data_IF_206617437583
#
_entry.id   IF_206617437583
#
_cell.length_a   1.000
_cell.length_b   1.000
_cell.length_c   1.000
_cell.angle_alpha   90.00
_cell.angle_beta   90.00
_cell.angle_gamma   90.00
#
_symmetry.space_group_name_H-M   'P 1'
#
loop_
_entity.id
_entity.type
_entity.pdbx_description
1 polymer ?
#
# COMPACT_ATOMS: atom_id res chain seq x y z
N UNK A 1 26.22 -1.25 1.00
CA UNK A 1 26.62 -0.58 2.05
C UNK A 1 25.63 0.65 2.66
N UNK A 2 25.04 1.46 1.93
CA UNK A 2 24.58 2.65 2.28
C UNK A 2 22.81 2.03 3.13
N UNK A 3 22.56 0.64 2.09
CA UNK A 3 21.24 0.13 2.24
C UNK A 3 21.29 -0.22 3.55
N UNK A 4 22.02 -0.65 4.17
CA UNK A 4 22.23 -1.21 5.63
C UNK A 4 22.52 -0.72 6.48
N UNK A 5 23.28 0.82 6.27
CA UNK A 5 23.03 1.54 7.12
C UNK A 5 21.84 2.83 7.25
N UNK A 6 21.00 2.46 6.15
CA UNK A 6 19.62 3.21 6.57
C UNK A 6 18.48 2.35 7.45
N UNK A 7 18.93 1.02 6.91
CA UNK A 7 18.06 0.24 7.77
C UNK A 7 18.54 0.18 8.82
N UNK A 8 19.60 0.11 9.22
CA UNK A 8 20.20 0.49 10.58
C UNK A 8 19.68 1.41 11.50
N UNK A 9 19.52 2.49 11.02
CA UNK A 9 19.33 4.11 11.40
C UNK A 9 17.83 3.71 12.03
N UNK A 10 16.98 3.04 10.80
CA UNK A 10 15.22 3.06 11.14
C UNK A 10 14.96 1.84 11.62
N UNK A 11 15.46 0.85 11.99
CA UNK A 11 15.22 -0.35 12.74
C UNK A 11 15.79 0.22 14.28
N UNK A 12 16.54 0.87 14.58
CA UNK A 12 16.79 1.83 15.73
C UNK A 12 15.89 2.58 16.26
N UNK A 13 15.76 3.56 15.17
CA UNK A 13 14.08 4.55 15.11
C UNK A 13 12.80 4.61 15.63
N UNK A 14 13.03 3.45 14.78
CA UNK A 14 11.14 2.93 14.15
C UNK A 14 11.49 1.48 13.83
N UNK A 15 11.56 0.33 14.84
CA UNK A 15 11.30 -0.94 14.93
C UNK A 15 9.73 -0.94 14.32
N UNK A 16 10.17 -2.44 13.20
CA UNK A 16 8.91 -2.40 13.49
C UNK A 16 8.24 -3.79 14.08
N UNK A 17 6.82 -3.33 14.86
CA UNK A 17 6.54 -4.21 16.13
C UNK A 17 5.36 -4.56 15.84
N UNK A 18 5.19 -5.78 15.77
CA UNK A 18 3.20 -6.73 15.65
C UNK A 18 2.59 -5.91 16.83
N UNK A 19 1.61 -5.36 17.09
CA UNK A 19 0.59 -5.38 18.04
C UNK A 19 -0.87 -5.30 17.75
N UNK A 20 -1.78 -6.57 18.78
CA UNK A 20 -2.84 -6.65 18.43
C UNK A 20 -3.91 -5.13 18.88
N UNK A 21 -4.27 -4.58 17.79
CA UNK A 21 -5.36 -3.48 17.81
C UNK A 21 -6.42 -3.80 17.66
N UNK A 22 -7.28 -3.53 18.28
CA UNK A 22 -9.01 -4.12 18.00
C UNK A 22 -9.80 -3.03 17.46
N UNK A 23 -9.01 -1.92 17.56
CA UNK A 23 -9.77 -0.82 16.41
C UNK A 23 -8.78 -0.16 16.12
N UNK A 24 -8.29 0.07 15.15
CA UNK A 24 -7.43 1.62 14.93
C UNK A 24 -7.76 2.57 14.86
N UNK A 25 -9.11 3.02 14.59
CA UNK A 25 -9.76 4.33 14.49
C UNK A 25 -10.88 4.07 15.42
N UNK A 26 -11.51 4.71 15.90
CA UNK A 26 -12.40 4.82 16.73
C UNK A 26 -13.71 5.53 16.02
N UNK A 27 -14.82 4.69 15.84
CA UNK A 27 -15.95 5.35 15.17
C UNK A 27 -16.53 6.91 15.65
N UNK A 28 -16.05 7.57 14.28
CA UNK A 28 -16.53 8.78 14.58
C UNK A 28 -18.27 9.13 14.52
N UNK A 29 -19.03 8.40 14.77
CA UNK A 29 -19.78 7.90 15.26
C UNK A 29 -20.11 7.67 17.16
N UNK A 30 -19.35 7.28 17.62
CA UNK A 30 -18.92 7.36 19.24
C UNK A 30 -18.95 8.34 20.08
N UNK A 31 -20.07 8.72 20.41
CA UNK A 31 -20.66 9.59 21.26
C UNK A 31 -20.12 9.89 22.56
N UNK A 32 -19.70 10.66 23.47
CA UNK A 32 -19.31 10.44 25.20
C UNK A 32 -20.73 10.05 25.56
N UNK A 33 -21.65 10.24 24.74
CA UNK A 33 -22.85 10.26 25.54
C UNK A 33 -23.47 8.52 25.52
N UNK A 34 -22.84 8.20 24.09
CA UNK A 34 -22.62 6.55 24.05
C UNK A 34 -22.08 5.73 24.97
N UNK A 35 -20.88 6.54 25.49
CA UNK A 35 -20.04 5.78 26.18
C UNK A 35 -20.80 5.65 27.53
N UNK A 36 -20.95 6.95 28.04
CA UNK A 36 -21.87 7.08 28.75
C UNK A 36 -22.97 5.95 29.44
N UNK A 37 -23.68 5.67 28.04
CA UNK A 37 -24.88 4.99 28.15
C UNK A 37 -24.32 3.62 28.70
N UNK A 38 -23.17 3.23 27.64
CA UNK A 38 -22.67 1.90 27.85
C UNK A 38 -21.78 1.72 29.11
N UNK A 39 -21.50 2.45 30.07
CA UNK A 39 -20.98 2.75 31.06
C UNK A 39 -22.21 2.25 32.37
N UNK A 40 -22.77 2.77 32.17
CA UNK A 40 -24.21 2.81 32.73
C UNK A 40 -24.69 1.44 32.30
N UNK A 41 -24.82 0.73 31.52
CA UNK A 41 -25.56 -0.48 30.96
C UNK A 41 -24.48 -1.62 31.88
N UNK A 42 -23.30 -1.37 31.79
CA UNK A 42 -22.24 -2.36 32.37
C UNK A 42 -22.11 -2.41 33.80
N UNK A 43 -22.68 -1.05 34.76
CA UNK A 43 -22.69 -0.78 36.07
C UNK A 43 -24.12 -1.54 36.60
N UNK A 44 -25.41 -1.25 36.18
CA UNK A 44 -26.34 -2.05 36.13
C UNK A 44 -26.24 -3.82 35.95
N UNK A 45 -25.64 -3.61 35.01
CA UNK A 45 -25.09 -5.63 34.71
C UNK A 45 -24.75 -6.17 35.87
N UNK A 46 -23.38 -5.53 36.52
CA UNK A 46 -22.51 -6.06 37.48
C UNK A 46 -23.50 -5.87 38.89
N UNK A 47 -24.35 -5.06 38.66
CA UNK A 47 -24.97 -5.15 40.16
C UNK A 47 -26.53 -5.98 39.68
N UNK A 48 -26.37 -6.73 38.86
CA UNK A 48 -27.94 -7.39 38.52
C UNK A 48 -29.08 -6.83 38.88
N UNK A 49 -28.80 -5.55 38.88
CA UNK A 49 -30.63 -5.09 38.82
C UNK A 49 -31.13 -4.33 37.01
N UNK A 50 -31.70 -5.40 36.70
CA UNK A 50 -32.19 -6.25 35.57
C UNK A 50 -33.08 -4.76 34.60
N UNK A 51 -33.85 -4.40 35.60
CA UNK A 51 -34.85 -3.14 35.22
C UNK A 51 -33.86 -2.30 34.45
N UNK A 52 -32.88 -1.35 35.23
CA UNK A 52 -32.34 -0.23 35.28
C UNK A 52 -31.13 -1.14 33.75
N UNK A 53 -30.77 -2.38 33.96
CA UNK A 53 -29.84 -2.73 32.79
C UNK A 53 -30.43 -2.79 31.54
N UNK A 54 -31.98 -3.29 31.46
CA UNK A 54 -33.20 -3.31 30.28
C UNK A 54 -33.28 -2.06 29.71
N UNK A 55 -33.43 -0.58 30.81
CA UNK A 55 -33.58 0.66 30.16
C UNK A 55 -32.17 1.06 29.24
N UNK A 56 -31.13 0.72 30.11
CA UNK A 56 -29.92 1.17 29.72
C UNK A 56 -29.28 0.68 28.38
N UNK A 57 -29.80 -0.58 28.26
CA UNK A 57 -29.44 -1.44 27.17
C UNK A 57 -30.79 -0.62 25.79
N UNK A 58 -31.66 -0.44 26.26
CA UNK A 58 -32.01 -0.03 24.88
C UNK A 58 -32.15 1.27 24.65
N UNK A 59 -31.74 2.01 25.53
CA UNK A 59 -30.86 3.48 25.76
C UNK A 59 -29.55 3.55 24.52
N UNK A 60 -29.01 3.09 25.19
CA UNK A 60 -27.39 2.37 24.13
C UNK A 60 -27.95 2.25 22.97
N UNK A 61 -28.46 0.92 22.44
CA UNK A 61 -28.86 0.60 21.11
C UNK A 61 -29.50 1.58 20.36
N UNK A 62 -30.46 2.57 20.78
CA UNK A 62 -31.32 3.40 20.07
C UNK A 62 -29.98 4.97 19.99
N UNK A 63 -29.15 4.82 21.18
CA UNK A 63 -28.18 6.22 20.70
C UNK A 63 -27.27 5.63 19.60
N UNK A 64 -26.88 4.39 19.73
CA UNK A 64 -25.99 3.78 18.67
C UNK A 64 -26.67 3.91 17.29
N UNK A 65 -27.71 3.02 17.20
CA UNK A 65 -28.27 3.55 15.52
C UNK A 65 -28.78 4.97 15.46
N UNK A 66 -29.32 5.94 15.91
CA UNK A 66 -29.27 7.48 15.75
C UNK A 66 -28.41 7.92 15.51
N UNK A 67 -26.43 7.87 16.23
CA UNK A 67 -25.94 8.54 15.74
C UNK A 67 -25.13 7.66 14.42
N UNK A 68 -25.08 6.69 14.11
CA UNK A 68 -25.00 5.95 12.94
C UNK A 68 -25.40 6.35 11.62
N UNK A 69 -27.18 6.33 11.99
CA UNK A 69 -27.51 7.26 10.76
C UNK A 69 -27.35 8.60 10.76
N UNK A 70 -27.12 9.23 11.38
CA UNK A 70 -26.94 10.80 11.35
C UNK A 70 -25.55 11.09 10.69
N UNK A 71 -24.53 10.08 11.53
CA UNK A 71 -22.89 10.38 10.47
C UNK A 71 -22.86 9.53 9.38
N UNK A 72 -23.73 8.21 8.76
CA UNK A 72 -23.37 7.90 7.57
C UNK A 72 -24.73 9.00 6.26
N UNK A 73 -25.50 9.80 7.45
CA UNK A 73 -25.96 10.30 6.08
C UNK A 73 -25.33 11.85 5.64
N UNK A 74 -24.96 12.52 6.51
CA UNK A 74 -24.24 13.66 6.48
C UNK A 74 -22.62 13.45 5.79
N UNK A 75 -21.83 12.10 6.48
CA UNK A 75 -20.80 11.82 5.41
C UNK A 75 -21.07 11.63 4.04
N UNK A 76 -22.09 10.65 3.78
CA UNK A 76 -22.81 10.56 2.29
C UNK A 76 -23.09 11.95 1.72
N UNK A 77 -24.10 12.76 1.97
CA UNK A 77 -24.18 14.19 1.61
C UNK A 77 -23.00 15.26 1.74
N UNK A 78 -22.78 15.43 2.42
CA UNK A 78 -21.43 16.03 2.32
C UNK A 78 -19.96 15.90 2.11
N UNK A 79 -20.09 14.40 1.68
CA UNK A 79 -18.76 13.72 0.37
C UNK A 79 -19.47 13.86 -1.22
N UNK A 80 -18.52 14.74 -1.71
CA UNK A 80 -18.60 14.78 -3.54
C UNK A 80 -17.89 13.78 -4.38
N UNK A 81 -16.56 13.18 -3.27
CA UNK A 81 -15.60 12.40 -3.73
C UNK A 81 -15.58 10.81 -3.96
N UNK A 82 -16.04 10.06 -5.28
CA UNK A 82 -16.55 8.51 -5.06
C UNK A 82 -15.78 8.21 -4.38
N UNK A 83 -14.44 7.83 -4.00
CA UNK A 83 -13.38 7.30 -3.30
C UNK A 83 -13.88 7.03 -1.83
N UNK A 84 -13.67 8.53 -1.46
CA UNK A 84 -14.69 8.49 0.45
C UNK A 84 -16.07 7.99 0.45
N UNK A 85 -16.89 8.39 -0.27
CA UNK A 85 -18.15 7.40 -0.09
C UNK A 85 -18.13 6.06 -0.30
N UNK A 86 -16.94 5.16 -1.27
CA UNK A 86 -16.61 3.74 -1.17
C UNK A 86 -16.40 3.47 0.41
N UNK A 87 -15.32 4.05 0.90
CA UNK A 87 -14.70 4.18 1.76
C UNK A 87 -15.57 3.49 2.98
N UNK A 88 -16.56 4.59 3.23
CA UNK A 88 -17.90 4.79 4.45
C UNK A 88 -18.78 3.29 3.83
N UNK A 89 -19.37 3.27 2.84
CA UNK A 89 -19.77 1.81 2.00
C UNK A 89 -19.30 1.01 2.28
N UNK A 90 -18.03 0.58 2.68
CA UNK A 90 -17.29 -0.64 3.25
C UNK A 90 -17.10 -0.94 4.46
N UNK A 91 -17.46 0.41 5.16
CA UNK A 91 -17.68 0.16 6.50
C UNK A 91 -18.90 -0.14 6.81
N UNK A 92 -19.92 0.12 5.99
CA UNK A 92 -21.63 -0.62 6.17
C UNK A 92 -21.28 -2.14 6.05
N UNK A 93 -21.18 -2.71 4.82
CA UNK A 93 -20.50 -4.12 4.16
C UNK A 93 -20.27 -4.81 5.91
N UNK A 94 -21.18 -5.92 5.84
CA UNK A 94 -20.37 -7.57 6.76
C UNK A 94 -18.64 -7.51 6.10
N UNK A 95 -18.36 -7.49 7.23
CA UNK A 95 -16.71 -8.27 6.79
C UNK A 95 -16.72 -9.73 6.29
N UNK A 96 -16.94 -9.97 5.39
CA UNK A 96 -16.70 -11.07 4.77
C UNK A 96 -15.23 -11.41 5.01
N UNK A 97 -14.73 -12.23 5.33
CA UNK A 97 -13.43 -12.93 5.62
C UNK A 97 -13.09 -12.49 3.70
N UNK A 98 -11.21 -12.16 3.18
CA UNK A 98 -11.16 -12.38 1.84
C UNK A 98 -10.69 -13.91 2.22
N UNK A 99 -11.67 -14.83 1.55
CA UNK A 99 -11.16 -16.51 1.81
C UNK A 99 -11.05 -16.90 0.30
N UNK A 100 -9.71 -17.42 0.54
CA UNK A 100 -8.69 -17.59 -0.54
C UNK A 100 -10.27 -18.91 -1.52
N UNK A 101 -10.20 -18.68 -2.81
CA UNK A 101 -11.18 -19.67 -3.20
C UNK A 101 -11.02 -21.18 -3.16
N UNK A 102 -11.85 -22.02 -2.87
CA UNK A 102 -11.69 -23.27 -2.37
C UNK A 102 -11.20 -24.16 -3.28
N UNK A 103 -11.21 -23.90 -4.75
CA UNK A 103 -10.88 -24.29 -5.96
C UNK A 103 -10.36 -23.42 -7.13
N UNK A 104 -9.03 -23.97 -7.52
CA UNK A 104 -8.68 -22.96 -8.82
C UNK A 104 -8.65 -23.94 -9.85
N UNK A 105 -9.12 -23.47 -11.15
CA UNK A 105 -8.79 -24.03 -12.19
C UNK A 105 -7.96 -23.26 -12.85
N UNK A 106 -6.63 -23.75 -13.52
CA UNK A 106 -5.55 -23.50 -13.85
C UNK A 106 -4.77 -24.55 -15.16
N UNK A 107 -4.75 -24.29 -16.35
CA UNK A 107 -4.21 -25.26 -17.60
C UNK A 107 -5.08 -26.63 -17.48
N UNK A 108 -6.68 -25.92 -17.25
CA UNK A 108 -7.42 -27.25 -17.21
C UNK A 108 -7.66 -28.69 -16.38
N UNK A 109 -6.83 -27.90 -15.29
CA UNK A 109 -6.70 -28.82 -14.17
C UNK A 109 -7.54 -27.91 -12.89
N UNK A 110 -8.15 -28.61 -12.13
CA UNK A 110 -8.45 -28.17 -10.90
C UNK A 110 -7.61 -28.67 -9.60
N UNK A 111 -7.51 -27.55 -9.11
CA UNK A 111 -6.71 -27.37 -7.29
C UNK A 111 -7.72 -27.11 -6.25
N UNK A 112 -7.37 -27.76 -5.62
CA UNK A 112 -8.29 -27.70 -3.94
C UNK A 112 -7.59 -27.02 -2.84
N UNK A 113 -6.12 -27.61 -3.18
CA UNK A 113 -5.20 -27.13 -2.43
C UNK A 113 -4.65 -26.07 -2.18
N UNK A 114 -4.65 -25.10 -0.58
CA UNK A 114 -4.15 -23.46 -0.96
C UNK A 114 -2.99 -23.28 -1.27
N UNK A 115 -2.04 -24.41 -0.60
CA UNK A 115 -0.91 -23.94 -1.17
C UNK A 115 -0.56 -23.70 -2.93
N UNK A 116 -1.11 -24.96 -3.55
CA UNK A 116 -1.14 -25.14 -4.68
C UNK A 116 -1.35 -23.90 -5.58
N UNK A 117 -2.70 -23.48 -5.26
CA UNK A 117 -3.16 -22.11 -5.46
C UNK A 117 -2.73 -21.18 -5.48
N UNK A 118 -2.08 -20.84 -4.48
CA UNK A 118 -1.00 -19.72 -4.24
C UNK A 118 -0.35 -19.63 -5.14
N UNK A 119 0.57 -20.89 -5.09
CA UNK A 119 1.68 -21.23 -6.07
C UNK A 119 1.20 -20.41 -8.07
N UNK A 120 0.03 -21.20 -7.88
CA UNK A 120 -0.05 -20.88 -9.50
C UNK A 120 -0.56 -19.73 -9.77
N UNK A 121 -1.25 -18.65 -8.68
CA UNK A 121 -1.53 -17.90 -8.66
C UNK A 121 -0.09 -16.87 -9.00
N UNK A 122 0.66 -16.96 -8.09
CA UNK A 122 1.97 -16.13 -7.77
C UNK A 122 2.87 -16.75 -9.55
N UNK A 123 3.25 -17.73 -9.69
CA UNK A 123 3.38 -18.19 -11.24
C UNK A 123 2.60 -17.45 -12.54
N UNK A 124 1.51 -17.30 -12.49
CA UNK A 124 0.84 -16.92 -13.35
C UNK A 124 1.34 -15.38 -13.43
N UNK A 125 1.68 -14.41 -12.30
CA UNK A 125 1.20 -13.18 -12.54
C UNK A 125 3.22 -12.92 -12.61
N UNK A 126 4.20 -13.74 -12.28
CA UNK A 126 5.14 -13.91 -12.50
C UNK A 126 5.67 -14.11 -13.96
N UNK A 127 5.23 -15.45 -14.34
CA UNK A 127 5.48 -15.54 -15.83
C UNK A 127 4.91 -15.25 -16.94
N UNK A 128 3.92 -14.14 -16.63
CA UNK A 128 2.87 -13.41 -17.53
C UNK A 128 3.79 -12.40 -18.78
N UNK A 129 4.72 -12.12 -18.56
CA UNK A 129 6.04 -11.00 -18.93
C UNK A 129 6.51 -12.23 -19.75
N UNK A 130 6.99 -13.15 -19.65
CA UNK A 130 8.15 -14.61 -20.43
C UNK A 130 6.98 -14.32 -21.82
N UNK A 131 6.02 -15.04 -21.80
CA UNK A 131 4.80 -15.41 -22.37
C UNK A 131 4.84 -14.05 -23.63
N UNK A 132 5.14 -12.87 -23.09
CA UNK A 132 4.77 -11.94 -24.26
C UNK A 132 6.15 -11.58 -25.11
N UNK A 133 6.92 -11.72 -24.58
CA UNK A 133 8.63 -11.57 -24.72
C UNK A 133 9.10 -12.52 -25.87
N UNK A 134 8.90 -13.96 -25.73
CA UNK A 134 9.02 -14.45 -26.54
C UNK A 134 8.39 -15.04 -27.94
N UNK A 135 7.28 -13.93 -28.21
CA UNK A 135 6.86 -13.58 -29.46
C UNK A 135 7.56 -12.25 -30.17
N UNK A 136 8.65 -11.30 -29.32
CA UNK A 136 9.36 -10.37 -30.32
C UNK A 136 9.95 -11.12 -31.17
N UNK A 137 9.53 -11.23 -32.65
CA UNK A 137 10.09 -11.54 -33.71
C UNK A 137 11.23 -10.97 -33.83
N UNK A 138 12.80 -11.36 -34.63
CA UNK A 138 14.12 -10.76 -34.24
C UNK A 138 14.14 -9.01 -34.97
N UNK A 139 14.53 -8.59 -33.56
CA UNK A 139 14.40 -7.50 -34.04
C UNK A 139 15.60 -6.51 -35.42
N UNK A 140 14.37 -6.29 -35.64
CA UNK A 140 15.32 -5.45 -37.39
C UNK A 140 16.51 -4.52 -36.86
N UNK A 141 17.14 -4.99 -36.00
CA UNK A 141 18.21 -4.17 -35.16
C UNK A 141 19.14 -2.96 -35.71
N UNK A 142 19.32 -3.69 -37.18
CA UNK A 142 19.88 -3.24 -38.35
C UNK A 142 18.99 -1.58 -38.43
N UNK A 143 17.74 -1.60 -38.92
CA UNK A 143 16.70 -0.63 -39.75
C UNK A 143 16.85 -0.16 -38.28
N UNK A 144 16.84 -0.13 -37.26
CA UNK A 144 16.18 0.45 -36.05
C UNK A 144 17.64 1.30 -36.07
N UNK A 145 19.24 0.78 -35.94
CA UNK A 145 20.34 1.61 -36.46
C UNK A 145 20.80 2.34 -37.26
N UNK A 146 20.06 2.09 -38.68
CA UNK A 146 20.17 3.14 -39.78
C UNK A 146 18.76 4.17 -39.46
N UNK A 147 17.63 3.96 -39.31
CA UNK A 147 16.85 5.32 -38.89
C UNK A 147 17.27 6.06 -37.76
N UNK A 148 18.09 5.53 -36.57
CA UNK A 148 18.70 6.46 -35.98
C UNK A 148 19.75 6.95 -36.07
N UNK A 149 20.90 6.66 -37.03
CA UNK A 149 21.96 7.20 -37.39
C UNK A 149 21.61 8.24 -38.61
N UNK A 150 20.63 8.11 -39.11
CA UNK A 150 20.31 8.91 -40.06
C UNK A 150 19.61 10.32 -39.37
N UNK A 151 18.97 9.95 -37.88
CA UNK A 151 18.54 11.30 -37.49
C UNK A 151 19.19 11.51 -36.68
N UNK A 152 20.39 11.30 -36.24
CA UNK A 152 21.18 11.53 -34.97
C UNK A 152 22.38 12.85 -36.23
N UNK A 153 22.60 13.75 -35.65
CA UNK A 153 23.50 15.39 -36.36
C UNK A 153 24.86 14.67 -36.07
N UNK A 154 26.29 14.55 -37.02
CA UNK A 154 27.28 14.31 -37.10
C UNK A 154 27.58 14.54 -35.38
N UNK A 155 28.53 13.90 -34.86
CA UNK A 155 28.94 14.20 -33.83
C UNK A 155 28.71 14.37 -32.37
N UNK A 156 27.20 14.14 -32.75
CA UNK A 156 25.98 14.18 -31.14
C UNK A 156 26.12 13.29 -30.92
N UNK A 157 26.55 13.09 -29.15
CA UNK A 157 26.43 11.63 -28.16
C UNK A 157 25.43 11.79 -27.59
N UNK A 158 24.54 10.84 -27.31
CA UNK A 158 23.53 10.86 -26.13
C UNK A 158 24.16 10.79 -24.65
N UNK A 159 24.59 11.55 -24.02
CA UNK A 159 24.38 11.58 -22.55
C UNK A 159 23.24 11.74 -21.33
N UNK A 160 23.22 11.10 -20.80
CA UNK A 160 22.77 11.33 -19.64
C UNK A 160 23.49 12.81 -18.69
N UNK A 161 22.86 13.75 -18.51
CA UNK A 161 23.49 14.57 -17.37
C UNK A 161 23.18 13.89 -16.21
N UNK A 162 24.25 14.47 -15.01
CA UNK A 162 24.15 14.23 -13.56
C UNK A 162 23.17 15.31 -12.73
N UNK A 163 22.28 14.44 -12.28
CA UNK A 163 21.08 15.34 -11.16
C UNK A 163 21.93 15.87 -10.54
N UNK A 164 21.19 17.32 -10.23
CA UNK A 164 21.97 18.30 -8.90
C UNK A 164 20.86 17.82 -7.76
N UNK A 165 21.69 18.06 -6.81
CA UNK A 165 20.69 17.96 -5.35
C UNK A 165 19.61 18.17 -5.25
N UNK A 166 18.98 19.62 -6.13
CA UNK A 166 18.01 20.17 -5.81
C UNK A 166 16.88 19.76 -7.15
N UNK A 167 17.31 18.95 -7.55
CA UNK A 167 16.74 17.94 -8.31
C UNK A 167 16.35 16.75 -7.64
N UNK A 168 16.87 16.14 -6.62
CA UNK A 168 16.88 14.75 -5.93
C UNK A 168 16.32 15.62 -4.65
N UNK A 169 15.94 16.84 -4.52
CA UNK A 169 15.30 17.04 -3.45
C UNK A 169 14.00 17.66 -4.26
N UNK A 170 13.44 18.18 -4.94
CA UNK A 170 12.54 17.91 -5.66
C UNK A 170 11.65 16.52 -6.31
N UNK A 171 12.41 15.84 -6.50
CA UNK A 171 11.78 14.32 -6.42
C UNK A 171 11.26 13.28 -5.22
N UNK A 172 12.35 13.65 -4.37
CA UNK A 172 12.21 13.13 -3.03
C UNK A 172 10.81 13.66 -2.18
N UNK A 173 10.57 14.94 -2.78
CA UNK A 173 9.46 15.58 -2.09
C UNK A 173 8.30 15.66 -2.89
N UNK A 174 8.29 15.03 -3.86
CA UNK A 174 7.08 14.60 -4.79
C UNK A 174 6.40 12.71 -4.50
N UNK A 175 7.66 12.14 -3.69
CA UNK A 175 7.19 10.96 -3.34
C UNK A 175 5.84 10.57 -2.26
N UNK A 176 5.10 9.57 -3.29
CA UNK A 176 3.37 9.58 -2.28
C UNK A 176 4.08 8.40 -1.29
N UNK A 177 3.67 8.72 0.10
CA UNK A 177 4.08 7.79 1.15
C UNK A 177 3.09 6.70 1.17
N UNK A 178 1.93 6.71 0.20
CA UNK A 178 1.04 5.86 0.28
C UNK A 178 1.20 4.76 -0.22
N UNK A 179 2.43 4.84 -1.34
CA UNK A 179 2.68 3.47 -2.26
C UNK A 179 3.24 2.33 -1.50
N UNK A 180 3.35 1.28 -1.93
CA UNK A 180 3.39 -0.06 -1.33
C UNK A 180 5.04 0.19 -1.09
N UNK A 181 5.51 -0.55 0.09
CA UNK A 181 6.86 -0.82 0.21
C UNK A 181 7.64 -1.75 -0.35
N UNK A 182 8.95 -1.53 -0.25
CA UNK A 182 9.59 -2.93 -1.16
C UNK A 182 10.42 -3.85 -0.62
N UNK A 183 11.06 -4.98 -0.48
CA UNK A 183 11.31 -5.86 0.26
C UNK A 183 12.20 -5.39 1.42
N UNK A 184 12.42 -4.18 1.65
CA UNK A 184 13.17 -3.83 2.75
C UNK A 184 11.77 -3.18 3.88
N UNK A 185 10.33 -3.51 3.62
CA UNK A 185 9.60 -3.11 4.32
C UNK A 185 10.11 -1.66 4.67
N UNK A 186 10.27 -0.71 4.25
CA UNK A 186 11.09 0.38 4.05
C UNK A 186 9.80 1.32 3.39
N UNK A 187 8.79 2.21 4.32
CA UNK A 187 7.83 2.99 3.18
C UNK A 187 7.97 4.14 2.98
N UNK A 188 7.94 4.41 1.30
CA UNK A 188 8.01 5.71 1.00
C UNK A 188 8.23 6.92 2.24
N UNK A 189 7.18 6.79 2.80
CA UNK A 189 7.21 8.04 4.19
C UNK A 189 8.59 8.12 4.75
N UNK A 190 9.59 6.68 4.99
CA UNK A 190 10.64 7.01 5.67
C UNK A 190 11.85 7.87 4.78
N UNK A 191 11.58 7.44 3.58
CA UNK A 191 12.33 8.47 2.80
C UNK A 191 12.17 9.83 2.74
N UNK A 192 10.81 10.10 2.51
CA UNK A 192 10.11 11.16 2.80
C UNK A 192 11.02 12.28 4.00
N UNK A 193 10.18 11.46 5.25
CA UNK A 193 11.05 11.93 6.58
C UNK A 193 12.81 12.38 6.91
N UNK A 194 13.06 11.35 6.50
CA UNK A 194 14.49 11.66 6.71
C UNK A 194 15.08 11.99 4.63
N UNK A 195 14.09 12.56 4.03
CA UNK A 195 14.89 13.33 2.68
C UNK A 195 16.02 14.36 2.92
N UNK A 196 16.05 15.35 3.45
CA UNK A 196 17.27 16.11 4.28
C UNK A 196 18.56 15.79 4.00
N UNK A 197 18.51 14.48 4.96
CA UNK A 197 19.77 13.52 5.15
C UNK A 197 20.24 12.45 3.94
N UNK A 198 18.93 12.12 3.72
CA UNK A 198 19.26 11.27 2.48
C UNK A 198 20.03 11.75 0.78
N UNK A 199 19.22 12.94 0.48
CA UNK A 199 19.50 13.89 -0.69
C UNK A 199 21.08 13.62 -1.43
N UNK A 200 22.24 14.06 -0.83
CA UNK A 200 23.45 14.06 -0.80
C UNK A 200 23.94 12.43 -1.33
N UNK A 201 23.17 11.65 -0.48
CA UNK A 201 23.53 10.28 -0.67
C UNK A 201 23.33 9.37 -1.72
N UNK A 202 21.78 10.19 -2.18
CA UNK A 202 20.74 9.63 -3.12
C UNK A 202 21.72 10.34 -4.33
N UNK A 203 22.00 11.37 -4.43
CA UNK A 203 22.30 12.14 -5.48
C UNK A 203 23.24 11.51 -5.94
N UNK A 204 23.90 10.87 -5.31
CA UNK A 204 25.83 10.74 -5.51
C UNK A 204 25.03 9.04 -6.03
N UNK A 205 24.30 8.00 -5.53
CA UNK A 205 24.08 6.42 -6.56
C UNK A 205 23.03 6.83 -7.57
N UNK A 206 22.39 8.04 -7.97
CA UNK A 206 22.36 8.21 -9.10
C UNK A 206 22.94 8.45 -10.24
N UNK A 207 24.03 9.41 -9.67
CA UNK A 207 25.12 9.83 -10.67
C UNK A 207 26.33 8.57 -10.51
N UNK A 208 26.40 7.91 -9.66
CA UNK A 208 27.44 6.93 -9.63
C UNK A 208 26.52 5.49 -10.90
N UNK A 209 25.03 5.41 -10.68
CA UNK A 209 24.45 4.69 -11.85
C UNK A 209 24.32 5.69 -13.17
N UNK A 210 24.32 6.74 -13.51
CA UNK A 210 24.84 7.03 -14.66
C UNK A 210 25.84 7.07 -15.19
N UNK A 211 27.00 7.26 -14.34
CA UNK A 211 28.28 7.14 -14.40
C UNK A 211 29.43 5.63 -15.37
N UNK A 212 28.54 4.66 -14.35
CA UNK A 212 29.00 3.42 -14.63
C UNK A 212 27.95 2.49 -15.51
N UNK A 213 26.74 2.97 -15.55
CA UNK A 213 25.38 2.23 -16.63
C UNK A 213 24.92 1.12 -15.75
N UNK A 214 25.63 1.04 -14.30
CA UNK A 214 24.76 -0.30 -13.52
C UNK A 214 23.53 0.17 -12.67
N UNK A 215 22.77 0.17 -12.74
CA UNK A 215 21.62 -0.22 -11.99
C UNK A 215 21.61 -0.32 -10.27
N UNK A 216 21.25 -0.69 -9.42
CA UNK A 216 21.79 -1.05 -8.27
C UNK A 216 21.01 -2.55 -8.04
N UNK A 217 21.00 -4.10 -7.93
CA UNK A 217 20.72 -4.82 -8.27
C UNK A 217 19.10 -4.81 -7.12
N UNK A 218 18.86 -4.35 -5.87
CA UNK A 218 17.93 -4.35 -4.83
C UNK A 218 17.41 -4.04 -5.34
N UNK A 219 17.50 -2.57 -5.64
CA UNK A 219 16.14 -1.56 -6.58
C UNK A 219 15.78 -2.50 -7.66
N UNK A 220 16.20 -3.26 -8.18
CA UNK A 220 15.23 -3.95 -9.50
C UNK A 220 14.49 -4.27 -8.75
N UNK A 221 14.56 -5.16 -7.59
CA UNK A 221 13.84 -6.68 -7.31
C UNK A 221 12.21 -6.20 -6.71
N UNK A 222 11.26 -6.79 -7.21
CA UNK A 222 10.13 -6.34 -6.96
C UNK A 222 9.21 -7.91 -6.13
N UNK A 223 8.28 -7.17 -4.83
CA UNK A 223 7.15 -8.01 -4.63
C UNK A 223 6.12 -8.14 -5.16
N UNK A 224 5.84 -9.22 -5.89
CA UNK A 224 4.70 -9.52 -6.46
C UNK A 224 3.53 -10.02 -5.21
N UNK A 225 2.46 -9.25 -5.34
CA UNK A 225 1.55 -9.77 -3.85
C UNK A 225 0.37 -9.99 -4.49
N UNK A 226 -0.52 -10.84 -4.95
CA UNK A 226 -1.61 -11.29 -5.87
C UNK A 226 -2.64 -10.66 -4.46
N UNK A 227 -3.56 -9.58 -5.14
CA UNK A 227 -4.76 -9.13 -4.06
C UNK A 227 -5.71 -10.59 -4.35
N UNK A 228 -5.89 -11.22 -3.33
CA UNK A 228 -6.80 -12.54 -2.89
C UNK A 228 -8.06 -11.90 -2.38
#
# INVERSE_FOLDING_TARGET
MWYKLFLSVINRHAPVKVKRIKHIRQPDWLTDEIKDAQNKRNYYQSKRDWEKFRYWRNKCTKLIEKSKQSFFKQAIENNKKPKEIWALLKDLKPKTQNEIPSTMNFDNKEYDNVQDIVNHFNTHFTTIGDKYVTNSTQYQTNKLNDYVQDKIPAGVRFTIPFIKLDETTKLLSKLETSKATGLDEVGPFFIKLSSKALVPSITYLINLSILEGVFPENLRLAKVTPNI
#
